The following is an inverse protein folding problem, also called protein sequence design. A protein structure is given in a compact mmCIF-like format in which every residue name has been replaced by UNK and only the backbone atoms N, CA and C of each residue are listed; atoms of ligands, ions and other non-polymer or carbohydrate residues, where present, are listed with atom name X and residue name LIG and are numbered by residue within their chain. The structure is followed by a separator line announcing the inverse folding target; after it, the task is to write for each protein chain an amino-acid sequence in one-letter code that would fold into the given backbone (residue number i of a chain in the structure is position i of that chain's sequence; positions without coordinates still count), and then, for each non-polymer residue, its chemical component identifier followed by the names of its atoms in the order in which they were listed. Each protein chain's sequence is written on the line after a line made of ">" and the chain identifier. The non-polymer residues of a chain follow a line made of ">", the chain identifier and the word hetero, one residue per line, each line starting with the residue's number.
data_IF_712069762182
#
_entry.id   IF_712069762182
#
_cell.length_a   1.000
_cell.length_b   1.000
_cell.length_c   1.000
_cell.angle_alpha   90.00
_cell.angle_beta   90.00
_cell.angle_gamma   90.00
#
_symmetry.space_group_name_H-M   'P 1'
#
loop_
_entity.id
_entity.type
_entity.pdbx_description
1 polymer ?
#
# COMPACT_ATOMS: atom_id res chain seq x y z
N UNK A 1 9.02 16.09 -6.57
CA UNK A 1 8.07 14.69 -7.29
C UNK A 1 7.21 14.19 -6.64
N UNK A 2 6.11 12.88 -7.54
CA UNK A 2 5.36 12.36 -6.92
C UNK A 2 5.89 10.55 -6.91
N UNK A 3 5.73 10.39 -5.53
CA UNK A 3 6.21 8.90 -5.08
C UNK A 3 4.59 7.90 -5.18
N UNK A 4 4.73 6.75 -5.45
CA UNK A 4 4.03 6.35 -4.66
C UNK A 4 4.48 5.20 -3.51
N UNK A 5 4.24 5.07 -2.50
CA UNK A 5 4.46 4.06 -1.52
C UNK A 5 3.58 3.23 -1.24
N UNK A 6 4.16 1.84 -1.76
CA UNK A 6 3.24 0.72 -1.66
C UNK A 6 3.15 -0.24 -0.68
N UNK A 7 2.43 -0.39 0.44
CA UNK A 7 2.55 -1.14 1.93
C UNK A 7 2.34 -2.41 1.58
N UNK A 8 3.49 -3.71 1.87
CA UNK A 8 3.04 -4.69 1.65
C UNK A 8 3.23 -5.54 2.96
N UNK A 9 2.27 -6.51 3.54
CA UNK A 9 2.77 -7.06 4.19
C UNK A 9 2.23 -8.30 4.45
N UNK A 10 2.82 -9.35 5.43
CA UNK A 10 2.96 -10.94 5.69
C UNK A 10 1.37 -10.78 6.16
N UNK A 11 0.71 -11.55 5.29
CA UNK A 11 -0.68 -11.89 5.60
C UNK A 11 -1.23 -12.54 6.69
N UNK A 12 0.00 -13.90 6.87
CA UNK A 12 -0.07 -14.67 8.30
C UNK A 12 -0.01 -14.56 9.35
N UNK A 13 0.85 -12.71 9.10
CA UNK A 13 1.29 -12.30 10.55
C UNK A 13 0.45 -11.61 11.08
N UNK A 14 -0.46 -10.60 10.24
CA UNK A 14 -0.71 -9.27 10.37
C UNK A 14 -2.39 -9.57 10.28
N UNK A 15 -3.18 -10.69 9.71
CA UNK A 15 -4.75 -11.51 9.10
C UNK A 15 -5.16 -10.50 10.77
N UNK A 16 -5.07 -11.41 11.67
CA UNK A 16 -6.02 -11.85 12.46
C UNK A 16 -5.89 -10.79 13.13
N UNK A 17 -5.19 -9.72 13.48
CA UNK A 17 -5.21 -8.34 14.19
C UNK A 17 -5.24 -7.36 13.28
N UNK A 18 -5.15 -6.89 12.10
CA UNK A 18 -5.81 -5.79 10.95
C UNK A 18 -7.10 -6.27 11.13
N UNK A 19 -7.88 -7.53 11.21
CA UNK A 19 -8.98 -7.50 11.04
C UNK A 19 -10.03 -7.66 11.97
N UNK A 20 -9.24 -7.61 13.55
CA UNK A 20 -9.97 -7.49 14.62
C UNK A 20 -11.28 -6.25 14.28
N UNK A 21 -12.06 -6.50 15.04
CA UNK A 21 -13.11 -5.71 15.02
C UNK A 21 -13.14 -4.35 15.77
N UNK A 22 -12.31 -4.44 16.76
CA UNK A 22 -12.28 -3.40 17.59
C UNK A 22 -11.30 -2.15 17.16
N UNK A 23 -10.21 -2.87 16.17
CA UNK A 23 -9.29 -2.49 15.76
C UNK A 23 -8.29 -1.45 16.88
N UNK A 24 -7.75 -2.12 17.68
CA UNK A 24 -7.11 -1.65 18.97
C UNK A 24 -5.79 -2.42 18.83
N UNK A 25 -4.78 -1.89 19.64
CA UNK A 25 -3.45 -2.58 20.17
C UNK A 25 -2.06 -1.88 19.42
N UNK A 26 -1.20 -2.38 19.55
CA UNK A 26 -0.18 -1.87 19.14
C UNK A 26 0.37 -1.81 17.14
N UNK A 27 -0.75 -2.71 16.21
CA UNK A 27 -0.66 -2.79 14.99
C UNK A 27 -1.17 -1.07 14.64
N UNK A 28 -2.45 -2.09 15.59
CA UNK A 28 -3.75 -0.07 14.88
C UNK A 28 -2.70 1.07 15.82
N UNK A 29 -2.07 1.57 16.60
CA UNK A 29 -1.41 2.35 17.15
C UNK A 29 -0.92 2.56 16.27
N UNK A 30 0.45 1.81 15.71
CA UNK A 30 1.48 1.87 14.75
C UNK A 30 1.03 3.14 13.42
N UNK A 31 0.43 2.58 12.79
CA UNK A 31 -0.74 2.63 11.51
C UNK A 31 -1.43 3.77 11.42
N UNK A 32 -2.18 4.00 12.63
CA UNK A 32 -2.63 5.37 12.70
C UNK A 32 -1.49 6.39 13.55
N UNK A 33 -0.58 6.62 13.93
CA UNK A 33 0.53 7.16 13.99
C UNK A 33 1.11 7.82 13.16
N UNK A 34 1.59 6.81 12.14
CA UNK A 34 2.15 6.93 10.63
C UNK A 34 1.22 7.50 10.00
N UNK A 35 0.35 7.32 9.94
CA UNK A 35 -1.18 8.34 8.65
C UNK A 35 -1.38 9.37 9.24
N UNK A 36 -1.93 9.69 10.49
CA UNK A 36 -1.34 10.97 10.99
C UNK A 36 -0.54 12.08 10.85
N UNK A 37 0.89 11.27 11.06
CA UNK A 37 2.19 12.37 10.61
C UNK A 37 2.23 12.35 9.18
N UNK A 38 2.13 11.59 8.42
CA UNK A 38 1.60 11.58 6.62
C UNK A 38 0.70 12.35 6.66
N UNK A 39 -0.17 12.51 7.07
CA UNK A 39 -1.09 13.69 6.36
C UNK A 39 -0.60 15.14 6.96
N UNK A 40 -0.16 14.88 8.68
CA UNK A 40 0.04 16.25 8.99
C UNK A 40 1.09 17.10 8.20
N UNK A 41 1.92 16.27 7.69
CA UNK A 41 3.42 16.86 6.94
C UNK A 41 2.79 17.73 5.74
N UNK A 42 1.27 17.22 4.89
CA UNK A 42 0.86 18.17 4.28
C UNK A 42 1.59 17.71 2.55
N UNK A 43 2.02 16.36 2.71
CA UNK A 43 2.74 16.16 1.44
C UNK A 43 1.87 14.61 0.62
N UNK A 44 0.71 14.50 1.22
CA UNK A 44 0.08 13.56 0.90
C UNK A 44 -0.61 13.64 -0.14
N UNK A 45 -0.89 13.22 -1.57
CA UNK A 45 -2.02 14.11 -2.63
C UNK A 45 -2.98 12.53 -2.57
N UNK A 46 -2.74 11.52 -2.49
CA UNK A 46 -4.23 10.64 -2.16
C UNK A 46 -3.69 9.12 -1.62
N UNK A 47 -4.44 8.45 -1.04
CA UNK A 47 -4.29 7.06 -0.54
C UNK A 47 -5.33 6.62 -0.46
N UNK A 48 -5.23 4.88 -0.35
CA UNK A 48 -6.04 4.14 0.20
C UNK A 48 -5.62 2.92 0.99
N UNK A 49 -6.11 2.49 2.14
CA UNK A 49 -6.48 0.75 2.48
C UNK A 49 -7.13 0.18 1.60
N UNK A 50 -6.52 -1.16 1.06
CA UNK A 50 -7.57 -2.04 0.70
C UNK A 50 -8.16 -3.17 1.55
N UNK A 51 -9.01 -3.46 0.82
CA UNK A 51 -9.49 -4.52 1.56
C UNK A 51 -8.49 -6.29 1.59
N UNK A 52 -8.89 -6.94 2.14
CA UNK A 52 -7.45 -8.51 2.30
C UNK A 52 -7.99 -8.76 0.84
N UNK A 53 -6.26 -9.53 0.73
CA UNK A 53 -6.06 -9.52 -0.65
C UNK A 53 -7.57 -11.32 -0.95
N UNK A 54 -7.84 -11.81 -0.32
CA UNK A 54 -8.88 -13.02 -0.75
C UNK A 54 -10.25 -12.08 -0.88
N UNK A 55 -10.23 -10.68 -0.91
CA UNK A 55 -11.60 -9.99 -1.33
C UNK A 55 -11.01 -9.37 -3.38
N UNK A 56 -9.43 -9.88 -3.29
CA UNK A 56 -9.27 -9.38 -5.08
C UNK A 56 -9.73 -10.56 -6.11
N UNK A 57 -10.15 -9.68 -7.12
CA UNK A 57 -10.63 -10.73 -8.21
C UNK A 57 -9.88 -10.07 -9.16
N UNK A 58 -9.12 -10.83 -9.88
CA UNK A 58 -7.86 -10.99 -10.98
C UNK A 58 -8.98 -11.13 -12.58
N UNK A 59 -8.33 -10.04 -13.49
CA UNK A 59 -8.81 -10.93 -14.55
C UNK A 59 -7.58 -10.62 -15.79
N UNK A 60 -7.78 -11.81 -16.54
CA UNK A 60 -6.79 -12.05 -17.75
C UNK A 60 -7.44 -12.20 -18.69
N UNK A 61 -6.94 -12.11 -20.30
CA UNK A 61 -7.28 -12.18 -21.38
C UNK A 61 -5.91 -12.96 -21.59
N UNK A 62 -6.97 -14.27 -21.94
CA UNK A 62 -6.11 -14.92 -22.61
C UNK A 62 -6.62 -15.92 -24.23
N UNK A 63 -6.22 -15.65 -25.12
CA UNK A 63 -6.84 -16.15 -26.75
C UNK A 63 -7.80 -15.43 -26.92
N UNK A 64 -7.99 -14.24 -26.62
CA UNK A 64 -8.72 -13.85 -26.58
C UNK A 64 -10.22 -13.39 -25.92
N UNK A 65 -9.75 -14.70 -25.17
CA UNK A 65 -11.12 -15.03 -23.56
C UNK A 65 -10.75 -14.29 -22.84
N UNK A 66 -11.75 -13.64 -21.97
CA UNK A 66 -12.02 -13.18 -20.51
C UNK A 66 -12.05 -14.16 -19.51
N UNK A 67 -10.58 -14.47 -18.44
CA UNK A 67 -10.64 -14.78 -17.89
C UNK A 67 -10.59 -14.39 -16.27
N UNK A 68 -11.30 -14.72 -15.34
CA UNK A 68 -11.59 -14.46 -13.98
C UNK A 68 -11.48 -15.31 -12.98
N UNK A 69 -10.55 -14.96 -11.86
CA UNK A 69 -10.06 -15.64 -10.72
C UNK A 69 -10.39 -15.27 -9.86
N UNK A 70 -10.65 -15.63 -8.64
CA UNK A 70 -10.93 -14.89 -7.11
C UNK A 70 -9.28 -15.14 -6.52
N UNK A 71 -9.02 -13.99 -6.18
CA UNK A 71 -7.83 -13.85 -4.93
C UNK A 71 -6.51 -12.60 -6.55
N UNK A 72 -5.69 -12.45 -5.54
CA UNK A 72 -4.73 -11.95 -6.24
C UNK A 72 -3.45 -12.20 -7.27
N UNK A 73 -3.44 -11.45 -8.22
CA UNK A 73 -2.38 -12.16 -9.17
C UNK A 73 -1.28 -13.04 -8.85
N UNK A 74 -1.11 -12.73 -7.46
CA UNK A 74 0.11 -13.37 -7.22
C UNK A 74 -0.25 -13.90 -5.78
N UNK A 75 0.00 -14.96 -5.21
CA UNK A 75 -0.28 -15.78 -3.99
C UNK A 75 1.35 -15.84 -3.18
N UNK A 76 1.37 -14.54 -2.93
CA UNK A 76 2.85 -14.44 -2.18
C UNK A 76 2.65 -14.13 -0.75
N UNK A 77 3.46 -14.51 0.47
CA UNK A 77 3.06 -14.45 1.89
C UNK A 77 2.90 -12.39 2.22
N UNK A 78 3.46 -11.85 0.89
CA UNK A 78 3.65 -10.35 1.19
C UNK A 78 2.66 -10.16 0.30
N UNK A 79 1.73 -9.34 0.68
CA UNK A 79 0.22 -8.61 -0.41
C UNK A 79 0.44 -7.15 0.11
N UNK A 80 -0.04 -6.78 -1.09
CA UNK A 80 -0.44 -5.19 -0.82
C UNK A 80 -1.64 -4.96 -0.15
N UNK A 81 -1.23 -3.82 0.78
CA UNK A 81 -2.38 -3.94 1.90
C UNK A 81 -3.17 -2.27 1.72
N UNK A 82 -2.57 -1.71 1.02
CA UNK A 82 -2.20 -0.40 0.82
C UNK A 82 -1.65 0.60 -0.42
N UNK A 83 -1.97 2.06 -0.30
CA UNK A 83 -0.92 2.74 -0.97
C UNK A 83 -1.28 4.52 -0.68
N UNK A 84 -0.12 5.15 -0.74
CA UNK A 84 -0.02 6.66 -0.31
C UNK A 84 0.56 7.28 -1.63
N UNK A 85 -0.05 8.14 -2.31
CA UNK A 85 1.19 9.04 -3.12
C UNK A 85 1.34 10.51 -2.26
N UNK A 86 2.71 10.45 -2.50
CA UNK A 86 3.44 12.20 -1.70
C UNK A 86 4.04 12.45 -2.52
N UNK A 87 4.34 13.94 -2.54
CA UNK A 87 4.86 15.03 -3.25
C UNK A 87 6.32 15.52 -2.13
N UNK A 88 7.13 15.21 -2.49
CA UNK A 88 8.44 15.45 -1.77
C UNK A 88 9.30 16.08 -3.11
N UNK A 89 10.65 16.44 -2.33
CA UNK A 89 11.65 16.66 -3.08
C UNK A 89 12.59 15.89 -3.87
N UNK A 90 12.95 14.63 -3.43
CA UNK A 90 13.67 13.98 -3.89
C UNK A 90 13.40 12.46 -3.58
N UNK A 91 14.14 11.51 -3.54
CA UNK A 91 13.75 9.63 -3.39
C UNK A 91 14.17 9.38 -2.04
N UNK A 92 15.27 10.31 -1.62
CA UNK A 92 15.57 10.09 0.18
C UNK A 92 14.79 10.41 0.87
N UNK A 93 14.06 11.52 0.75
CA UNK A 93 12.87 12.18 1.11
C UNK A 93 12.09 10.97 1.15
N UNK A 94 11.09 10.86 -0.01
CA UNK A 94 10.20 9.58 0.00
C UNK A 94 10.89 8.26 0.92
N UNK A 95 12.35 7.51 0.91
CA UNK A 95 12.61 6.35 1.23
C UNK A 95 12.50 6.99 3.48
N UNK A 96 12.73 8.08 3.68
CA UNK A 96 12.68 8.28 4.83
C UNK A 96 11.12 7.72 5.24
N UNK A 97 10.31 8.56 4.81
CA UNK A 97 8.64 8.44 4.95
C UNK A 97 8.79 6.84 4.77
N UNK A 98 9.27 6.05 3.97
CA UNK A 98 8.59 4.88 3.70
C UNK A 98 9.43 4.08 5.20
N UNK A 99 10.87 4.10 4.87
CA UNK A 99 10.80 3.94 6.24
C UNK A 99 10.54 3.58 7.50
N UNK A 100 9.75 4.81 7.90
CA UNK A 100 8.95 4.89 9.06
C UNK A 100 7.57 3.80 9.08
N UNK A 101 7.45 3.64 7.94
CA UNK A 101 6.28 2.76 7.75
C UNK A 101 6.00 1.44 8.72
N UNK A 102 5.14 1.17 9.13
CA UNK A 102 5.24 -0.02 10.17
C UNK A 102 5.23 -1.27 9.40
N UNK A 103 4.75 -1.13 8.09
CA UNK A 103 5.04 -2.50 6.87
C UNK A 103 6.15 -2.36 6.82
N UNK A 104 7.50 -1.81 6.88
CA UNK A 104 8.59 -1.89 6.66
C UNK A 104 9.48 -2.75 7.59
N UNK A 105 9.00 -2.65 9.02
CA UNK A 105 9.49 -3.40 10.13
C UNK A 105 9.41 -5.04 9.52
N UNK A 106 8.16 -5.35 9.19
CA UNK A 106 7.69 -6.93 8.95
C UNK A 106 7.29 -7.37 7.70
N UNK A 107 7.44 -6.03 6.75
CA UNK A 107 6.79 -6.75 5.29
C UNK A 107 7.69 -5.67 4.11
N UNK A 108 7.72 -4.79 3.39
CA UNK A 108 8.04 -3.66 2.33
C UNK A 108 7.19 -3.07 2.61
N UNK A 109 8.15 -1.97 1.98
CA UNK A 109 7.54 -0.74 1.42
C UNK A 109 7.68 -0.22 0.12
N UNK A 110 7.27 -0.78 -1.15
CA UNK A 110 7.72 -0.09 -2.10
C UNK A 110 7.53 1.10 -2.56
N UNK A 111 8.57 1.95 -3.12
CA UNK A 111 8.88 3.02 -3.56
C UNK A 111 8.91 3.38 -4.99
N UNK A 112 8.09 4.11 -5.87
CA UNK A 112 8.06 3.96 -6.69
C UNK A 112 7.76 5.42 -7.58
N UNK A 113 8.96 6.11 -8.15
CA UNK A 113 8.30 7.44 -8.79
C UNK A 113 7.24 7.30 -9.91
N UNK A 114 6.34 8.36 -9.93
CA UNK A 114 5.36 8.42 -11.04
C UNK A 114 5.43 9.18 -12.07
N UNK A 115 5.13 8.67 -13.06
CA UNK A 115 5.34 8.69 -14.68
C UNK A 115 4.57 10.31 -14.61
N UNK A 116 4.72 11.48 -15.13
CA UNK A 116 4.36 12.34 -15.72
C UNK A 116 3.46 12.23 -17.15
N UNK A 117 2.37 12.47 -17.10
CA UNK A 117 2.07 12.39 -18.13
C UNK A 117 1.68 13.68 -18.44
N UNK A 118 1.16 14.06 -19.66
CA UNK A 118 1.55 15.05 -20.43
C UNK A 118 -0.11 15.69 -20.29
N UNK A 119 -0.12 17.13 -19.97
CA UNK A 119 -1.11 17.91 -19.45
C UNK A 119 -2.15 18.12 -20.28
N UNK A 120 -2.07 17.66 -21.29
CA UNK A 120 -3.56 17.92 -22.74
C UNK A 120 -3.38 16.40 -22.97
N UNK A 121 -4.81 16.31 -22.96
CA UNK A 121 -5.58 14.87 -23.22
C UNK A 121 -6.86 15.24 -23.24
#
# INVERSE_FOLDING_TARGET
>A
MQYMLMFFENEAEIASVRDSADRTGPYWDAWNAYVNALYQSGIVLKGDPLMPPETATTVRIESGKRLVQDGPVAATKEQLGGYVTIEVADLDTALSWAARCPAAAHGAVEVRPLRQLPTER
#
